data_IF_945050010901
#
_entry.id   IF_945050010901
#
_cell.length_a   1.000
_cell.length_b   1.000
_cell.length_c   1.000
_cell.angle_alpha   90.00
_cell.angle_beta   90.00
_cell.angle_gamma   90.00
#
_symmetry.space_group_name_H-M   'P 1'
#
loop_
_entity.id
_entity.type
_entity.pdbx_description
1 polymer ?
#
# COMPACT_ATOMS: atom_id res chain seq x y z
N UNK A 1 4.39 12.78 11.55
CA UNK A 1 4.71 11.28 11.80
C UNK A 1 5.58 10.84 12.58
N UNK A 2 6.51 11.75 13.34
CA UNK A 2 7.49 10.77 14.03
C UNK A 2 6.49 10.78 15.26
N UNK A 3 6.04 11.58 15.87
CA UNK A 3 4.88 11.75 16.91
C UNK A 3 3.85 10.50 17.20
N UNK A 4 3.26 10.25 15.89
CA UNK A 4 2.25 9.09 15.14
C UNK A 4 3.03 7.67 15.42
N UNK A 5 4.44 7.63 14.76
CA UNK A 5 5.24 6.40 14.94
C UNK A 5 5.76 5.83 16.42
N UNK A 6 5.94 6.80 17.12
CA UNK A 6 6.44 7.44 18.51
C UNK A 6 5.01 6.52 19.29
N UNK A 7 4.14 6.97 19.19
CA UNK A 7 3.17 5.87 20.13
C UNK A 7 2.48 5.17 19.40
N UNK A 8 2.31 4.89 17.80
CA UNK A 8 2.49 3.85 17.67
C UNK A 8 3.82 2.14 18.37
N UNK A 9 4.68 2.38 17.97
CA UNK A 9 5.95 1.46 18.68
C UNK A 9 5.88 1.85 20.35
N UNK A 10 5.24 2.98 20.68
CA UNK A 10 5.33 2.91 22.24
C UNK A 10 4.43 2.72 23.20
N UNK A 11 2.90 3.09 22.93
CA UNK A 11 1.82 3.19 23.52
C UNK A 11 0.99 2.43 23.27
N UNK A 12 1.24 2.47 21.61
CA UNK A 12 0.05 1.72 21.06
C UNK A 12 0.22 -0.20 20.93
N UNK A 13 1.20 -0.44 21.00
CA UNK A 13 1.55 -1.81 20.60
C UNK A 13 1.75 -2.32 22.18
N UNK A 14 0.53 -3.08 22.20
CA UNK A 14 0.96 -4.78 23.58
C UNK A 14 2.03 -5.47 23.06
N UNK A 15 2.08 -6.22 24.30
CA UNK A 15 2.90 -7.64 24.04
C UNK A 15 3.05 -8.70 22.69
N UNK A 16 4.04 -8.16 21.44
CA UNK A 16 4.13 -8.86 20.64
C UNK A 16 3.54 -10.05 20.61
N UNK A 17 2.63 -10.55 19.54
CA UNK A 17 2.75 -12.18 19.63
C UNK A 17 3.06 -12.89 18.26
N UNK A 18 4.25 -13.46 18.61
CA UNK A 18 5.10 -14.38 17.94
C UNK A 18 3.86 -14.92 16.39
N UNK A 19 4.10 -14.95 15.54
CA UNK A 19 3.66 -15.70 14.09
C UNK A 19 3.93 -17.01 13.87
N UNK A 20 2.91 -17.58 14.88
CA UNK A 20 3.70 -19.37 14.58
C UNK A 20 3.55 -19.90 13.49
N UNK A 21 2.40 -19.69 12.77
CA UNK A 21 1.45 -19.93 11.47
C UNK A 21 2.44 -20.04 10.08
N UNK A 22 3.07 -18.86 10.30
CA UNK A 22 3.89 -18.18 8.77
C UNK A 22 2.90 -17.92 7.86
N UNK A 23 1.54 -17.75 8.02
CA UNK A 23 0.37 -17.41 6.70
C UNK A 23 -0.64 -16.23 6.45
N UNK A 24 0.41 -15.34 7.51
CA UNK A 24 -0.18 -14.06 7.55
C UNK A 24 -0.53 -13.44 6.08
N UNK A 25 0.91 -13.61 5.38
CA UNK A 25 0.27 -13.06 3.84
C UNK A 25 -1.04 -13.67 3.26
N UNK A 26 -0.51 -14.89 3.27
CA UNK A 26 -1.80 -15.52 2.58
C UNK A 26 -3.21 -15.32 3.11
N UNK A 27 -3.00 -15.00 4.21
CA UNK A 27 -4.46 -14.64 4.84
C UNK A 27 -4.59 -12.76 4.52
N UNK A 28 -4.24 -12.01 4.74
CA UNK A 28 -4.14 -10.66 4.83
C UNK A 28 -4.08 -10.64 3.50
N UNK A 29 -2.69 -10.89 2.29
CA UNK A 29 -2.70 -10.61 1.25
C UNK A 29 -3.65 -11.34 0.25
N UNK A 30 -2.63 -12.46 -0.32
CA UNK A 30 -3.33 -13.38 -1.37
C UNK A 30 -4.85 -14.00 -1.44
N UNK A 31 -5.06 -14.37 -0.62
CA UNK A 31 -6.93 -14.65 -0.94
C UNK A 31 -7.44 -13.37 -0.42
N UNK A 32 -7.06 -11.82 -0.18
CA UNK A 32 -7.71 -11.16 -0.32
C UNK A 32 -7.51 -10.68 -1.80
N UNK A 33 -6.31 -10.42 -2.24
CA UNK A 33 -6.19 -9.99 -4.00
C UNK A 33 -6.95 -10.86 -4.76
N UNK A 34 -6.79 -12.09 -4.96
CA UNK A 34 -7.29 -13.02 -5.38
C UNK A 34 -9.14 -12.50 -5.37
N UNK A 35 -9.69 -12.69 -4.18
CA UNK A 35 -11.07 -11.96 -3.80
C UNK A 35 -11.92 -11.48 -4.66
N UNK A 36 -10.75 -9.72 -4.09
CA UNK A 36 -11.11 -8.73 -4.60
C UNK A 36 -11.17 -8.08 -6.59
N UNK A 37 -9.79 -9.30 -6.98
CA UNK A 37 -9.70 -8.95 -8.75
C UNK A 37 -11.01 -9.71 -9.05
N UNK A 38 -11.30 -11.06 -8.36
CA UNK A 38 -12.69 -11.79 -8.94
C UNK A 38 -14.09 -10.84 -9.02
N UNK A 39 -14.22 -10.71 -7.38
CA UNK A 39 -15.28 -9.47 -7.32
C UNK A 39 -15.31 -8.13 -8.39
N UNK A 40 -13.93 -7.60 -8.95
CA UNK A 40 -14.12 -6.72 -9.74
C UNK A 40 -14.17 -7.05 -10.92
N UNK A 41 -13.90 -8.00 -11.96
CA UNK A 41 -14.39 -8.38 -13.04
C UNK A 41 -15.46 -8.74 -13.35
N UNK A 42 -16.28 -9.38 -12.30
CA UNK A 42 -17.92 -9.44 -12.31
C UNK A 42 -18.40 -8.22 -12.39
N UNK A 43 -17.99 -7.67 -11.70
CA UNK A 43 -18.62 -6.45 -11.01
C UNK A 43 -18.39 -4.78 -12.11
N UNK A 44 -17.38 -4.91 -13.42
CA UNK A 44 -16.64 -4.27 -14.32
C UNK A 44 -16.40 -3.96 -15.43
N UNK A 45 -17.05 -4.27 -16.58
CA UNK A 45 -16.68 -5.07 -17.56
C UNK A 45 -14.94 -4.04 -18.52
N UNK A 46 -15.03 -2.86 -17.79
CA UNK A 46 -13.72 -2.38 -18.38
C UNK A 46 -12.77 -2.84 -17.89
N UNK A 47 -13.11 -2.90 -16.35
CA UNK A 47 -12.14 -3.60 -15.25
C UNK A 47 -11.59 -4.93 -15.53
N UNK A 48 -12.83 -5.50 -15.90
CA UNK A 48 -12.65 -6.90 -16.66
C UNK A 48 -11.78 -7.28 -17.98
N UNK A 49 -11.54 -6.30 -18.52
CA UNK A 49 -10.85 -6.00 -19.68
C UNK A 49 -9.43 -5.60 -19.38
N UNK A 50 -9.06 -4.59 -18.49
CA UNK A 50 -7.77 -4.21 -18.43
C UNK A 50 -6.79 -5.10 -17.71
N UNK A 51 -8.11 -6.56 -16.31
CA UNK A 51 -6.82 -7.37 -15.56
C UNK A 51 -6.88 -8.66 -16.39
N UNK A 52 -7.62 -8.81 -17.91
CA UNK A 52 -7.08 -9.41 -19.25
C UNK A 52 -5.94 -9.27 -19.71
N UNK A 53 -5.11 -8.01 -19.54
CA UNK A 53 -4.22 -7.67 -20.48
C UNK A 53 -2.62 -8.59 -19.82
N UNK A 54 -2.11 -8.76 -20.40
CA UNK A 54 -0.63 -10.10 -19.73
C UNK A 54 0.61 -8.98 -19.42
N UNK A 55 0.42 -7.44 -19.94
CA UNK A 55 0.67 -5.94 -20.21
C UNK A 55 0.18 -5.04 -20.05
N UNK A 56 0.63 -4.09 -19.32
CA UNK A 56 0.02 -2.55 -19.16
C UNK A 56 0.89 -2.12 -19.77
N UNK A 57 1.10 -0.79 -20.26
CA UNK A 57 1.80 0.69 -20.60
C UNK A 57 1.33 1.76 -19.75
N UNK A 58 2.04 2.31 -18.63
CA UNK A 58 1.75 3.38 -18.50
C UNK A 58 3.07 4.41 -17.91
N UNK A 59 2.75 6.01 -18.70
CA UNK A 59 3.42 7.20 -18.81
C UNK A 59 4.86 6.02 -19.45
N UNK A 60 4.42 5.65 -20.70
CA UNK A 60 5.66 5.19 -21.48
C UNK A 60 6.24 3.71 -20.99
N UNK A 61 6.34 3.21 -19.80
CA UNK A 61 6.78 1.97 -19.36
C UNK A 61 5.83 1.20 -19.89
N UNK A 62 6.07 -0.46 -19.85
CA UNK A 62 5.68 -1.62 -19.40
C UNK A 62 5.63 -2.18 -18.66
N UNK A 63 4.79 -2.83 -17.77
CA UNK A 63 4.01 -3.25 -16.82
C UNK A 63 3.95 -5.14 -16.88
N UNK A 64 4.45 -5.89 -16.40
CA UNK A 64 3.16 -6.79 -16.51
C UNK A 64 2.27 -6.84 -15.50
N UNK A 65 1.03 -7.56 -15.80
CA UNK A 65 -0.04 -7.57 -14.86
C UNK A 65 0.17 -8.51 -13.72
N UNK A 66 -0.23 -7.89 -12.86
CA UNK A 66 -0.05 -8.88 -11.35
C UNK A 66 -0.31 -10.03 -11.29
N UNK A 67 -1.54 -10.93 -12.27
CA UNK A 67 -1.12 -12.16 -11.58
C UNK A 67 -0.22 -12.88 -11.45
N UNK A 68 0.78 -12.78 -13.03
CA UNK A 68 2.19 -13.32 -12.72
C UNK A 68 3.21 -13.10 -11.90
N UNK A 69 3.19 -11.88 -11.59
CA UNK A 69 4.11 -11.11 -10.55
C UNK A 69 3.62 -11.76 -9.04
N UNK A 70 2.59 -12.01 -8.69
CA UNK A 70 2.31 -12.28 -7.36
C UNK A 70 2.50 -13.55 -7.05
N UNK A 71 2.70 -14.58 -8.29
CA UNK A 71 3.29 -16.34 -8.18
C UNK A 71 5.01 -16.06 -7.57
N UNK A 72 5.47 -15.04 -8.06
CA UNK A 72 7.05 -14.84 -7.85
C UNK A 72 7.29 -14.44 -6.94
N UNK A 73 6.32 -13.73 -6.04
CA UNK A 73 6.43 -12.63 -4.90
C UNK A 73 6.00 -14.03 -3.60
N UNK A 74 5.08 -14.52 -4.41
CA UNK A 74 4.33 -16.10 -3.13
C UNK A 74 5.58 -16.78 -3.05
N UNK A 75 6.49 -17.10 -4.23
CA UNK A 75 7.97 -17.56 -3.91
C UNK A 75 8.75 -17.13 -3.16
N UNK A 76 8.33 -16.19 -3.01
CA UNK A 76 9.55 -15.38 -1.64
C UNK A 76 9.09 -14.60 -0.55
N UNK A 77 8.12 -15.15 -0.54
CA UNK A 77 6.99 -14.82 0.95
C UNK A 77 7.65 -14.47 2.45
N UNK A 78 9.13 -15.48 2.44
CA UNK A 78 9.82 -15.15 3.45
C UNK A 78 10.29 -14.04 3.79
N UNK A 79 10.35 -13.32 2.55
CA UNK A 79 11.05 -12.09 2.77
C UNK A 79 9.68 -11.03 3.30
N UNK A 80 8.61 -11.29 3.22
CA UNK A 80 7.93 -10.35 3.52
C UNK A 80 6.85 -10.82 5.01
N UNK A 81 7.47 -12.00 4.97
CA UNK A 81 6.39 -12.99 6.19
C UNK A 81 7.10 -12.41 7.84
N UNK A 82 6.52 -11.44 8.38
CA UNK A 82 6.25 -10.87 9.77
C UNK A 82 6.65 -12.07 10.78
N UNK A 83 7.80 -11.48 11.67
CA UNK A 83 7.96 -12.66 12.64
C UNK A 83 7.09 -12.41 14.10
N UNK A 84 6.41 -11.34 14.16
CA UNK A 84 5.80 -10.73 15.47
C UNK A 84 4.69 -10.28 14.65
N UNK A 85 3.45 -10.06 15.53
CA UNK A 85 2.55 -9.04 15.10
C UNK A 85 1.92 -8.49 16.48
N UNK A 86 1.67 -7.15 16.42
CA UNK A 86 1.16 -6.28 17.21
C UNK A 86 -0.84 -5.48 17.00
N UNK A 87 -1.19 -5.12 17.68
CA UNK A 87 -2.27 -4.27 17.20
C UNK A 87 -1.35 -3.11 16.58
N UNK A 88 -2.67 -2.89 15.22
CA UNK A 88 -1.93 -2.15 14.17
C UNK A 88 -3.51 -1.31 13.65
N UNK A 89 -3.40 0.17 13.30
CA UNK A 89 -4.74 0.92 13.52
C UNK A 89 -5.19 0.12 12.09
N UNK A 90 -4.44 -0.83 11.00
CA UNK A 90 -5.03 -1.45 10.10
C UNK A 90 -5.59 -0.08 8.61
N UNK A 91 -5.48 0.88 9.07
CA UNK A 91 -5.95 2.18 7.81
C UNK A 91 -5.50 3.29 8.17
N UNK A 92 -4.10 3.58 8.78
CA UNK A 92 -3.25 4.66 8.75
C UNK A 92 -2.75 5.65 7.63
N UNK A 93 -3.70 5.80 6.51
CA UNK A 93 -3.47 6.57 5.76
C UNK A 93 -3.20 8.23 6.11
N UNK A 94 -2.92 9.56 5.29
CA UNK A 94 -2.31 10.23 6.03
C UNK A 94 -4.25 11.17 6.27
N UNK A 95 -5.07 10.65 5.45
CA UNK A 95 -6.46 11.67 5.90
C UNK A 95 -6.98 10.78 7.52
N UNK A 96 -6.68 10.07 7.85
CA UNK A 96 -6.95 9.11 9.23
C UNK A 96 -5.72 9.89 10.27
N UNK A 97 -5.22 11.18 9.84
CA UNK A 97 -4.36 11.55 10.84
C UNK A 97 -4.61 12.77 10.66
N UNK A 98 -5.55 13.45 11.79
CA UNK A 98 -5.71 14.65 12.17
C UNK A 98 -4.67 15.28 12.96
N UNK A 99 -4.59 16.36 12.69
CA UNK A 99 -3.08 17.09 13.21
C UNK A 99 -3.68 18.73 14.07
N UNK A 100 -3.34 19.24 15.16
CA UNK A 100 -3.79 20.51 15.53
C UNK A 100 -2.70 21.61 15.09
N UNK A 101 -3.06 22.77 15.29
CA UNK A 101 -2.02 23.54 15.47
C UNK A 101 -0.59 23.17 16.38
N UNK A 102 -0.81 22.84 16.57
CA UNK A 102 0.18 22.57 18.10
C UNK A 102 1.19 21.29 17.95
N UNK A 103 0.85 21.04 16.53
CA UNK A 103 1.54 19.54 15.98
C UNK A 103 0.79 18.26 17.08
N UNK A 104 -0.11 18.46 17.78
CA UNK A 104 -0.40 17.37 18.02
C UNK A 104 -2.01 16.24 17.10
N UNK A 105 -1.82 15.44 17.34
CA UNK A 105 -2.37 14.41 16.67
C UNK A 105 -3.46 13.36 17.08
N UNK A 106 -4.58 13.47 16.30
CA UNK A 106 -5.22 12.19 16.49
C UNK A 106 -5.36 11.06 15.50
N UNK A 107 -5.26 9.83 15.74
CA UNK A 107 -5.78 8.49 14.94
C UNK A 107 -7.52 8.20 14.68
N UNK A 108 -8.11 8.27 13.67
CA UNK A 108 -9.27 8.19 13.78
C UNK A 108 -9.98 6.60 12.29
N UNK A 109 -10.62 6.45 12.54
CA UNK A 109 -10.86 4.79 12.04
C UNK A 109 -10.25 3.78 11.96
N UNK A 110 -10.38 3.35 12.74
CA UNK A 110 -9.12 2.41 13.00
C UNK A 110 -9.81 0.73 12.64
N UNK A 111 -9.14 0.28 12.08
CA UNK A 111 -9.88 -0.56 10.92
C UNK A 111 -8.57 -2.39 11.16
N UNK A 112 -7.55 -2.03 11.95
CA UNK A 112 -7.28 -3.06 12.77
C UNK A 112 -7.99 -3.94 13.42
N UNK A 113 -7.84 -5.14 13.20
CA UNK A 113 -8.90 -5.64 13.87
C UNK A 113 -8.66 -6.12 15.61
N UNK A 114 -9.73 -6.86 16.40
CA UNK A 114 -9.41 -7.40 17.99
C UNK A 114 -7.83 -8.34 17.42
N UNK A 115 -7.21 -8.57 16.18
CA UNK A 115 -6.39 -9.58 16.40
C UNK A 115 -4.70 -9.08 15.69
N UNK A 116 -4.16 -9.15 16.02
CA UNK A 116 -2.42 -8.54 16.30
C UNK A 116 -2.06 -9.35 14.47
N UNK A 117 -1.33 -7.38 13.90
CA UNK A 117 -1.08 -7.54 12.43
C UNK A 117 0.83 -6.74 12.10
N UNK A 118 0.73 -7.33 10.93
CA UNK A 118 1.91 -6.76 10.76
C UNK A 118 1.84 -5.60 10.38
N UNK A 119 2.94 -4.69 12.12
CA UNK A 119 3.28 -3.34 12.07
C UNK A 119 3.64 -2.93 10.78
N UNK A 120 4.52 -3.29 10.09
CA UNK A 120 4.71 -2.75 8.33
C UNK A 120 3.23 -2.56 7.19
N UNK A 121 2.14 -3.41 7.85
CA UNK A 121 0.76 -2.95 7.30
C UNK A 121 0.11 -1.39 7.19
N UNK A 122 0.04 -0.48 8.66
CA UNK A 122 0.68 0.81 8.71
C UNK A 122 1.43 1.34 8.17
N UNK A 123 2.73 0.75 8.02
CA UNK A 123 3.83 1.79 6.87
C UNK A 123 3.77 1.76 5.47
N UNK A 124 2.96 0.20 5.47
CA UNK A 124 2.43 -0.07 3.96
C UNK A 124 1.13 1.77 3.90
N UNK A 125 0.28 1.76 4.78
CA UNK A 125 -0.46 2.55 4.14
C UNK A 125 0.07 3.84 4.56
N UNK A 126 0.87 4.45 5.58
CA UNK A 126 1.55 5.65 5.47
C UNK A 126 2.25 6.16 3.93
N UNK A 127 3.09 5.06 3.32
CA UNK A 127 3.52 5.12 1.84
C UNK A 127 2.52 4.95 1.11
N UNK A 128 1.57 4.50 1.47
CA UNK A 128 0.15 4.74 0.20
C UNK A 128 -0.36 6.16 0.40
N UNK A 129 -0.27 7.07 1.22
CA UNK A 129 -0.30 8.22 1.22
C UNK A 129 0.89 8.97 0.01
N UNK A 130 2.46 9.40 1.05
CA UNK A 130 3.34 9.83 0.67
C UNK A 130 4.17 9.34 -0.78
N UNK A 131 4.51 8.01 -1.06
CA UNK A 131 4.77 7.77 -2.26
C UNK A 131 3.71 7.28 -3.02
N UNK A 132 2.79 6.57 -2.62
CA UNK A 132 1.45 5.67 -3.49
C UNK A 132 0.83 7.18 -4.07
N UNK A 133 0.61 8.24 -3.27
CA UNK A 133 0.00 9.75 -3.69
C UNK A 133 -1.45 9.26 -3.57
N UNK A 134 -1.97 8.03 -2.30
CA UNK A 134 -3.19 7.46 -2.27
C UNK A 134 -4.47 8.86 -2.26
N UNK A 135 -3.83 10.30 -1.60
CA UNK A 135 -4.85 10.97 -1.10
C UNK A 135 -5.32 11.84 -2.67
N UNK A 136 -4.40 11.90 -3.38
CA UNK A 136 -4.83 12.42 -4.69
C UNK A 136 -5.86 11.61 -5.33
N UNK A 137 -5.00 10.39 -5.90
CA UNK A 137 -6.30 9.54 -6.71
C UNK A 137 -7.79 9.36 -5.98
N UNK A 138 -8.19 9.40 -4.86
CA UNK A 138 -9.19 9.39 -4.02
C UNK A 138 -10.38 10.65 -3.70
N UNK A 139 -9.23 11.55 -3.73
CA UNK A 139 -9.84 13.17 -4.42
C UNK A 139 -9.69 13.62 -5.77
N UNK A 140 -9.72 12.81 -6.77
CA UNK A 140 -9.55 13.36 -7.82
C UNK A 140 -8.31 14.53 -8.38
N UNK A 141 -7.94 13.85 -7.67
CA UNK A 141 -6.55 15.35 -8.06
C UNK A 141 -5.71 14.65 -9.22
N UNK A 142 -5.92 14.00 -10.19
CA UNK A 142 -5.59 13.35 -11.09
C UNK A 142 -5.87 13.32 -12.51
N UNK A 143 -5.15 13.65 -13.36
CA UNK A 143 -6.01 13.03 -14.80
C UNK A 143 -5.47 12.02 -15.65
N UNK A 144 -6.62 10.72 -16.13
CA UNK A 144 -6.11 9.75 -16.44
C UNK A 144 -6.74 9.62 -18.27
N UNK A 145 -5.82 9.21 -19.01
CA UNK A 145 -5.92 8.80 -20.33
C UNK A 145 -5.76 7.67 -20.70
N UNK A 146 -6.73 7.12 -21.39
CA UNK A 146 -6.62 5.63 -21.50
C UNK A 146 -6.80 5.32 -23.39
N UNK A 147 -6.50 4.21 -23.46
CA UNK A 147 -5.98 3.44 -25.17
C UNK A 147 -5.85 2.33 -25.03
N UNK A 148 -6.47 1.03 -24.82
CA UNK A 148 -6.63 0.09 -25.18
C UNK A 148 -6.15 -0.55 -23.73
N UNK A 149 -4.69 -0.99 -23.52
CA UNK A 149 -3.63 -1.12 -22.82
C UNK A 149 -2.66 -0.39 -22.37
N UNK A 150 -2.73 1.02 -23.20
CA UNK A 150 -2.14 1.96 -22.73
C UNK A 150 -2.79 3.11 -21.55
N UNK A 151 -2.23 3.75 -20.45
CA UNK A 151 -2.33 4.80 -19.72
C UNK A 151 -1.70 5.64 -19.66
N UNK A 152 -1.98 6.92 -19.20
CA UNK A 152 -1.73 8.21 -18.89
C UNK A 152 -2.27 8.86 -17.63
N UNK A 153 -1.18 8.76 -16.86
CA UNK A 153 -1.71 9.04 -15.21
C UNK A 153 -0.81 10.34 -14.93
N UNK A 154 -1.45 11.74 -14.97
CA UNK A 154 -1.06 12.60 -14.51
C UNK A 154 -1.80 13.07 -13.33
N UNK A 155 -1.28 13.95 -12.06
CA UNK A 155 -1.46 14.26 -10.79
C UNK A 155 -1.38 16.23 -11.11
N UNK A 156 -2.21 16.71 -10.74
CA UNK A 156 -2.19 17.82 -10.69
C UNK A 156 -1.59 19.32 -10.20
N UNK A 157 -1.69 18.87 -8.86
CA UNK A 157 -0.86 19.33 -7.71
C UNK A 157 0.31 19.49 -7.28
N UNK A 158 1.33 19.40 -7.81
CA UNK A 158 2.86 19.49 -8.12
C UNK A 158 3.43 20.15 -7.12
N UNK A 159 2.72 20.37 -6.44
CA UNK A 159 3.32 21.75 -4.84
C UNK A 159 3.55 20.81 -3.85
N UNK A 160 2.31 20.46 -3.86
CA UNK A 160 1.76 19.52 -2.50
C UNK A 160 2.56 17.78 -3.02
N UNK A 161 2.80 17.40 -4.00
CA UNK A 161 3.06 16.04 -4.22
C UNK A 161 4.29 16.18 -4.18
N UNK A 162 5.31 17.56 -4.43
CA UNK A 162 6.84 17.69 -3.32
C UNK A 162 6.80 17.40 -2.04
N UNK A 163 5.67 17.91 -1.52
CA UNK A 163 5.94 17.97 0.54
C UNK A 163 5.88 16.30 0.51
N UNK A 164 4.48 15.53 -0.59
CA UNK A 164 4.90 14.18 0.02
C UNK A 164 6.03 13.00 -0.10
N UNK A 165 6.60 13.74 -1.38
CA UNK A 165 7.68 13.18 -1.85
C UNK A 165 9.21 13.34 -0.49
N UNK A 166 8.97 14.36 0.16
CA UNK A 166 9.91 14.81 1.20
C UNK A 166 9.59 13.96 2.12
N UNK A 167 8.17 13.94 2.63
CA UNK A 167 7.81 12.97 3.82
C UNK A 167 8.36 11.46 3.42
N UNK A 168 8.37 11.33 2.18
CA UNK A 168 8.83 10.03 2.18
C UNK A 168 10.23 9.59 1.89
N UNK A 169 11.01 10.55 1.72
CA UNK A 169 12.48 10.17 1.37
C UNK A 169 12.94 10.77 2.79
N UNK A 170 12.41 11.43 3.76
CA UNK A 170 12.48 10.99 5.15
C UNK A 170 12.08 10.25 6.17
N UNK A 171 11.02 9.43 5.43
CA UNK A 171 10.90 8.37 6.53
C UNK A 171 11.64 6.85 6.75
N UNK A 172 12.29 6.71 6.21
CA UNK A 172 13.30 5.44 6.04
C UNK A 172 14.52 5.64 7.35
N UNK A 173 14.80 7.39 6.79
CA UNK A 173 15.57 7.46 7.98
C UNK A 173 15.32 7.93 9.55
N UNK A 174 14.05 8.34 9.59
CA UNK A 174 13.24 8.71 10.80
C UNK A 174 12.68 7.02 11.33
N UNK A 175 12.65 6.28 10.33
CA UNK A 175 12.05 4.51 11.00
C UNK A 175 13.28 3.71 11.15
N UNK A 176 14.76 3.90 10.99
CA UNK A 176 15.65 3.71 10.89
C UNK A 176 16.69 3.91 12.59
N UNK A 177 15.86 4.55 12.97
CA UNK A 177 16.44 5.33 14.32
C UNK A 177 15.94 4.16 15.72
N UNK A 178 16.92 3.64 16.39
CA UNK A 178 16.78 2.54 17.41
C UNK A 178 15.33 2.37 17.90
N UNK A 179 15.10 3.29 18.47
CA UNK A 179 13.78 3.29 19.29
C UNK A 179 12.63 2.48 18.11
N UNK A 180 12.73 2.72 16.52
CA UNK A 180 11.40 2.20 15.55
C UNK A 180 11.97 0.73 15.56
N UNK A 181 13.37 0.86 14.43
CA UNK A 181 13.95 -0.34 14.30
C UNK A 181 14.21 -1.37 15.25
N UNK A 182 13.88 -1.39 16.58
CA UNK A 182 13.65 -2.10 17.70
C UNK A 182 12.22 -3.20 17.54
N UNK A 183 11.13 -2.17 17.28
CA UNK A 183 9.31 -2.85 17.04
C UNK A 183 9.50 -3.36 15.07
N UNK A 184 10.27 -2.33 14.67
CA UNK A 184 9.80 -2.79 13.12
C UNK A 184 10.63 -3.45 12.77
N UNK A 185 11.43 -4.44 13.34
CA UNK A 185 12.53 -5.12 12.44
C UNK A 185 13.28 -4.46 11.58
N UNK A 186 14.25 -5.38 10.79
CA UNK A 186 15.01 -4.57 10.05
C UNK A 186 14.48 -4.24 8.32
N UNK A 187 13.72 -5.20 8.19
CA UNK A 187 13.32 -5.49 6.60
C UNK A 187 11.52 -4.64 6.66
N UNK A 188 11.71 -3.94 7.79
CA UNK A 188 10.16 -3.14 7.57
C UNK A 188 9.75 -2.39 6.37
N UNK A 189 10.88 -1.90 5.75
CA UNK A 189 10.85 -1.01 4.38
C UNK A 189 9.78 -2.15 3.91
N UNK A 190 10.48 -3.15 3.41
CA UNK A 190 10.58 -4.16 2.47
C UNK A 190 9.46 -4.32 2.55
N UNK A 191 8.78 -4.78 3.78
CA UNK A 191 7.51 -5.16 4.22
C UNK A 191 6.28 -3.92 3.78
N UNK A 192 6.77 -2.79 3.94
CA UNK A 192 6.03 -1.53 3.54
C UNK A 192 5.74 -1.28 2.53
N UNK A 193 6.42 -1.58 1.78
CA UNK A 193 6.46 -1.40 0.38
C UNK A 193 5.57 -2.82 -0.28
N UNK A 194 5.53 -3.86 -0.12
CA UNK A 194 4.96 -4.97 -0.25
C UNK A 194 3.37 -4.54 0.03
N UNK A 195 3.35 -4.03 1.81
CA UNK A 195 1.97 -3.84 2.10
C UNK A 195 1.43 -2.75 0.86
N UNK A 196 2.04 -1.73 0.87
CA UNK A 196 1.77 -0.34 0.10
C UNK A 196 1.02 -1.61 -1.50
N UNK A 197 1.93 -2.06 -2.28
CA UNK A 197 1.37 -2.76 -3.76
C UNK A 197 0.11 -3.24 -3.52
N UNK A 198 0.24 -4.22 -2.28
CA UNK A 198 -0.88 -5.20 -2.06
C UNK A 198 -2.35 -3.99 -1.87
N UNK A 199 -2.17 -2.85 -0.94
CA UNK A 199 -3.46 -2.52 -0.73
C UNK A 199 -3.77 -1.70 -2.36
N UNK A 200 -2.81 -0.96 -2.95
CA UNK A 200 -3.38 -0.48 -4.44
C UNK A 200 -4.29 -1.51 -5.59
N UNK A 201 -3.67 -2.53 -5.32
CA UNK A 201 -4.16 -3.99 -5.96
C UNK A 201 -5.45 -4.35 -5.29
N UNK A 202 -5.70 -3.94 -4.40
CA UNK A 202 -7.26 -4.76 -3.96
C UNK A 202 -8.47 -3.29 -3.62
N UNK A 203 -8.12 -2.26 -3.99
CA UNK A 203 -8.91 -1.34 -3.83
C UNK A 203 -9.88 -1.26 -4.58
N UNK A 204 -9.89 -1.80 -6.02
CA UNK A 204 -10.87 -1.29 -6.89
C UNK A 204 -12.29 -1.65 -6.94
N UNK A 205 -12.79 -2.71 -6.29
CA UNK A 205 -14.22 -3.30 -5.58
C UNK A 205 -14.85 -1.87 -5.12
N UNK A 206 -14.27 -1.06 -4.56
CA UNK A 206 -14.85 0.11 -3.34
C UNK A 206 -15.14 1.39 -4.75
N UNK A 207 -14.40 1.58 -5.22
CA UNK A 207 -13.99 2.50 -6.66
C UNK A 207 -15.38 2.25 -7.80
N UNK A 208 -15.63 1.21 -8.09
CA UNK A 208 -16.49 1.07 -9.14
C UNK A 208 -17.51 2.04 -9.95
N UNK A 209 -18.09 2.95 -8.75
CA UNK A 209 -18.76 3.57 -9.03
C UNK A 209 -18.20 5.10 -9.78
N UNK A 210 -17.07 5.03 -9.06
CA UNK A 210 -15.47 5.77 -9.94
C UNK A 210 -14.93 5.32 -10.65
N UNK A 211 -15.24 4.80 -11.80
CA UNK A 211 -14.62 3.61 -12.59
C UNK A 211 -12.91 4.41 -13.10
N UNK A 212 -12.38 5.81 -13.40
CA UNK A 212 -11.79 6.89 -13.60
C UNK A 212 -10.36 6.30 -12.18
N UNK A 213 -11.13 6.45 -11.24
CA UNK A 213 -10.35 6.27 -9.85
C UNK A 213 -9.95 5.29 -9.96
N UNK A 214 -10.91 3.71 -10.01
CA UNK A 214 -10.88 2.35 -9.56
C UNK A 214 -9.64 2.04 -10.44
N UNK A 215 -9.55 2.79 -11.93
CA UNK A 215 -8.48 2.24 -13.25
C UNK A 215 -6.99 2.67 -12.27
N UNK A 216 -7.01 4.21 -12.06
CA UNK A 216 -6.24 5.22 -11.81
C UNK A 216 -5.25 4.17 -10.42
N UNK A 217 -6.26 3.98 -9.44
CA UNK A 217 -5.48 3.04 -8.97
C UNK A 217 -5.00 1.92 -8.77
N UNK A 218 -5.61 1.03 -9.60
CA UNK A 218 -5.09 -0.19 -10.07
C UNK A 218 -3.64 -0.27 -11.03
N UNK A 219 -3.48 0.80 -11.73
CA UNK A 219 -2.16 0.59 -12.53
C UNK A 219 -1.30 1.38 -11.77
N UNK A 220 -1.82 1.99 -11.03
CA UNK A 220 -0.89 2.63 -9.73
C UNK A 220 -0.14 1.32 -9.06
N UNK A 221 -0.99 0.36 -8.41
CA UNK A 221 -0.93 -1.09 -7.83
C UNK A 221 -0.14 -1.49 -8.67
N UNK A 222 -0.14 -1.95 -10.25
CA UNK A 222 0.94 -2.46 -11.12
C UNK A 222 2.13 -2.09 -11.05
N UNK A 223 2.40 -1.16 -11.41
CA UNK A 223 3.58 0.09 -11.15
C UNK A 223 4.19 -0.71 -9.98
N UNK A 224 3.94 -0.42 -8.94
CA UNK A 224 4.21 -0.63 -7.70
C UNK A 224 4.51 -1.90 -7.24
N UNK A 225 3.76 -3.08 -7.48
CA UNK A 225 4.31 -4.45 -7.30
C UNK A 225 5.53 -5.00 -8.81
N UNK A 226 5.46 -4.44 -10.01
CA UNK A 226 6.63 -4.51 -10.72
C UNK A 226 7.99 -3.93 -10.34
N UNK A 227 7.65 -2.79 -9.46
CA UNK A 227 9.17 -2.33 -9.44
C UNK A 227 9.50 -3.03 -7.74
N UNK A 228 8.62 -3.45 -6.81
CA UNK A 228 8.93 -4.42 -6.15
C UNK A 228 9.62 -6.07 -6.56
N UNK A 229 9.06 -6.62 -7.52
CA UNK A 229 9.27 -7.66 -8.27
C UNK A 229 10.99 -7.32 -8.59
N UNK A 230 11.28 -6.22 -9.41
CA UNK A 230 12.50 -5.40 -10.09
C UNK A 230 13.53 -5.92 -8.69
N UNK A 231 13.26 -4.94 -7.41
CA UNK A 231 13.58 -5.10 -6.00
C UNK A 231 14.22 -6.47 -5.52
N UNK A 232 13.55 -7.55 -5.23
CA UNK A 232 13.91 -8.68 -4.71
C UNK A 232 14.47 -9.61 -5.97
N UNK A 233 14.33 -9.47 -7.20
CA UNK A 233 14.81 -10.42 -8.10
C UNK A 233 16.46 -10.20 -8.74
N UNK A 234 16.10 -8.75 -8.88
CA UNK A 234 17.42 -8.29 -9.32
C UNK A 234 18.69 -8.34 -8.23
#
# INVERSE_FOLDING_TARGET
>A
IEKVMGFLTGDFHDIPVKNNRGNWNEKHHYKRFKYRIEETRVRSEIMNRILSYSKIKLNGEIYKNPSNIISTIKKKNDLFEPEYLYRCHGDLHFANILVSHDYDFMLVDPRGDLEPWDIAYDIGKLIHSCHGLYDFLHTDQFDLKMQKSTFWLDFKNKKSIAEYTKIYAELPKLLGKPKFQAVLGADFMLRGLFNKAMHFLTLMPFHLQHERRAIAMYVTGVKLINELERRICG
#
